data_IF_186625856254
#
_entry.id   IF_186625856254
#
_cell.length_a   1.000
_cell.length_b   1.000
_cell.length_c   1.000
_cell.angle_alpha   90.00
_cell.angle_beta   90.00
_cell.angle_gamma   90.00
#
_symmetry.space_group_name_H-M   'P 1'
#
loop_
_entity.id
_entity.type
_entity.pdbx_description
1 polymer ?
#
# COMPACT_ATOMS: atom_id res chain seq x y z
N UNK A 1 78.26 -45.27 -14.96
CA UNK A 1 76.46 -44.75 -15.08
C UNK A 1 76.05 -45.66 -14.19
N UNK A 2 75.08 -44.80 -13.00
CA UNK A 2 74.76 -45.90 -12.38
C UNK A 2 72.94 -45.26 -13.07
N UNK A 3 72.47 -46.32 -13.62
CA UNK A 3 70.90 -45.90 -13.47
C UNK A 3 69.92 -46.00 -12.32
N UNK A 4 69.57 -44.91 -11.78
CA UNK A 4 68.82 -45.01 -10.57
C UNK A 4 67.52 -45.57 -11.28
N UNK A 5 66.82 -47.10 -10.61
CA UNK A 5 65.94 -47.99 -10.91
C UNK A 5 64.83 -47.27 -10.00
N UNK A 6 64.40 -46.40 -10.67
CA UNK A 6 62.67 -46.36 -9.89
C UNK A 6 61.76 -47.22 -10.00
N UNK A 7 61.38 -47.63 -8.60
CA UNK A 7 60.94 -48.79 -8.50
C UNK A 7 59.05 -48.20 -8.61
N UNK A 8 58.56 -48.69 -9.54
CA UNK A 8 57.01 -48.05 -9.65
C UNK A 8 56.04 -49.45 -8.66
N UNK A 9 56.04 -48.11 -7.49
CA UNK A 9 54.66 -49.03 -6.45
C UNK A 9 53.40 -48.51 -7.11
N UNK A 10 53.27 -49.90 -7.01
CA UNK A 10 51.10 -50.14 -7.83
C UNK A 10 50.46 -49.97 -6.74
N UNK A 11 48.90 -49.08 -6.88
CA UNK A 11 48.28 -48.75 -6.12
C UNK A 11 47.87 -50.11 -5.39
N UNK A 12 47.96 -50.23 -4.02
CA UNK A 12 46.89 -51.08 -3.16
C UNK A 12 45.48 -50.54 -3.65
N UNK A 13 44.26 -52.01 -3.37
CA UNK A 13 43.25 -52.17 -3.75
C UNK A 13 42.64 -51.70 -2.82
N UNK A 14 43.50 -51.54 -1.07
CA UNK A 14 42.61 -50.76 -0.37
C UNK A 14 42.62 -49.05 -0.25
N UNK A 15 43.83 -48.48 -1.14
CA UNK A 15 44.23 -47.19 -1.07
C UNK A 15 42.88 -46.61 -2.29
N UNK A 16 42.61 -47.75 -3.00
CA UNK A 16 41.72 -46.98 -3.69
C UNK A 16 39.90 -47.23 -3.42
N UNK A 17 40.16 -48.15 -2.21
CA UNK A 17 38.76 -48.38 -1.32
C UNK A 17 38.38 -46.96 -1.21
N UNK A 18 39.51 -46.94 0.01
CA UNK A 18 39.46 -45.76 0.92
C UNK A 18 39.14 -43.85 -0.15
N UNK A 19 40.02 -43.87 -0.99
CA UNK A 19 39.96 -42.91 -1.98
C UNK A 19 38.56 -42.92 -2.82
N UNK A 20 38.07 -43.45 -3.05
CA UNK A 20 36.28 -43.78 -3.96
C UNK A 20 35.00 -43.61 -2.55
N UNK A 21 35.74 -44.26 -1.35
CA UNK A 21 34.74 -43.80 -0.12
C UNK A 21 35.20 -42.19 0.17
N UNK A 22 36.15 -42.08 0.17
CA UNK A 22 36.60 -40.07 0.89
C UNK A 22 35.90 -39.32 -0.35
N UNK A 23 35.88 -39.98 -1.51
CA UNK A 23 35.71 -38.59 -2.94
C UNK A 23 34.13 -38.79 -2.47
N UNK A 24 33.26 -40.19 -2.29
CA UNK A 24 31.45 -40.05 -2.37
C UNK A 24 31.18 -39.71 -0.87
N UNK A 25 32.06 -39.29 0.06
CA UNK A 25 31.91 -38.38 1.18
C UNK A 25 31.67 -36.99 0.92
N UNK A 26 32.80 -36.41 0.48
CA UNK A 26 32.97 -35.32 -0.57
C UNK A 26 31.96 -34.56 -0.97
N UNK A 27 31.45 -35.64 -2.27
CA UNK A 27 30.25 -35.22 -3.21
C UNK A 27 28.75 -35.54 -2.46
N UNK A 28 28.81 -35.81 -1.54
CA UNK A 28 27.23 -35.74 -0.96
C UNK A 28 27.50 -35.06 0.17
N UNK A 29 28.71 -34.28 0.92
CA UNK A 29 28.52 -33.08 1.36
C UNK A 29 28.29 -31.96 0.64
N UNK A 30 29.13 -32.05 -0.50
CA UNK A 30 28.89 -30.83 -1.40
C UNK A 30 27.02 -30.56 -2.19
N UNK A 31 26.75 -31.98 -2.55
CA UNK A 31 25.42 -31.86 -2.91
C UNK A 31 24.26 -31.89 -1.77
N UNK A 32 24.66 -32.01 -0.36
CA UNK A 32 24.06 -31.29 0.64
C UNK A 32 24.02 -30.26 0.68
N UNK A 33 25.25 -29.40 0.85
CA UNK A 33 25.31 -27.85 0.98
C UNK A 33 24.82 -26.84 0.11
N UNK A 34 24.87 -27.48 -1.58
CA UNK A 34 24.04 -27.02 -2.87
C UNK A 34 22.57 -26.90 -2.26
N UNK A 35 22.22 -28.00 -1.99
CA UNK A 35 20.34 -28.11 -1.73
C UNK A 35 19.74 -27.39 -0.56
N UNK A 36 21.14 -26.95 0.63
CA UNK A 36 20.29 -26.32 1.77
C UNK A 36 20.56 -24.93 0.87
N UNK A 37 21.67 -24.04 0.78
CA UNK A 37 22.17 -22.96 -0.58
C UNK A 37 20.56 -22.60 -1.10
N UNK A 38 20.57 -23.40 -2.16
CA UNK A 38 18.70 -23.61 -3.21
C UNK A 38 18.25 -22.64 -2.04
N UNK A 39 18.05 -23.89 -1.47
CA UNK A 39 16.27 -23.46 -0.36
C UNK A 39 16.26 -22.23 0.17
N UNK A 40 17.65 -21.70 0.99
CA UNK A 40 18.02 -20.68 1.49
C UNK A 40 17.56 -19.24 0.64
N UNK A 41 17.98 -19.73 -0.82
CA UNK A 41 18.00 -18.62 -1.72
C UNK A 41 16.36 -18.29 -1.79
N UNK A 42 15.69 -19.54 -1.98
CA UNK A 42 14.10 -19.32 -2.64
C UNK A 42 13.28 -18.37 -1.09
N UNK A 43 13.48 -18.69 -0.28
CA UNK A 43 13.05 -18.66 1.04
C UNK A 43 13.17 -17.05 1.18
N UNK A 44 14.71 -16.27 0.84
CA UNK A 44 14.95 -15.27 0.91
C UNK A 44 14.61 -14.39 -0.40
N UNK A 45 14.20 -15.15 -1.95
CA UNK A 45 13.66 -14.20 -2.48
C UNK A 45 12.26 -13.93 -2.64
N UNK A 46 11.15 -15.04 -1.83
CA UNK A 46 10.06 -14.67 -1.70
C UNK A 46 9.80 -13.53 -0.36
N UNK A 47 10.56 -13.64 0.35
CA UNK A 47 10.45 -12.45 1.63
C UNK A 47 10.96 -10.99 0.82
N UNK A 48 12.01 -11.16 0.14
CA UNK A 48 12.37 -9.21 -0.43
C UNK A 48 10.96 -9.39 -1.41
N UNK A 49 10.42 -9.91 -2.47
CA UNK A 49 9.49 -10.08 -2.92
C UNK A 49 7.80 -9.57 -2.58
N UNK A 50 8.08 -10.59 -1.18
CA UNK A 50 7.01 -9.84 -0.65
C UNK A 50 6.85 -8.20 -0.06
N UNK A 51 8.15 -8.36 0.69
CA UNK A 51 8.04 -6.81 1.38
C UNK A 51 8.39 -5.74 0.33
N UNK A 52 9.04 -6.01 -1.06
CA UNK A 52 8.58 -4.73 -2.41
C UNK A 52 7.27 -4.77 -2.39
N UNK A 53 7.00 -5.50 -2.43
CA UNK A 53 5.00 -5.50 -2.88
C UNK A 53 4.48 -4.70 -1.66
N UNK A 54 4.34 -4.89 -0.50
CA UNK A 54 3.98 -4.19 0.40
C UNK A 54 4.64 -2.64 0.39
N UNK A 55 5.84 -2.34 0.54
CA UNK A 55 6.40 -1.27 -0.12
C UNK A 55 5.71 -0.26 -0.82
N UNK A 56 5.45 -0.69 -1.80
CA UNK A 56 5.58 -0.19 -3.15
C UNK A 56 3.43 -0.11 -3.03
N UNK A 57 2.71 -0.88 -2.43
CA UNK A 57 1.56 -0.11 -2.00
C UNK A 57 1.46 0.94 -0.94
N UNK A 58 2.18 0.67 0.54
CA UNK A 58 2.35 1.50 1.01
C UNK A 58 3.04 3.26 0.59
N UNK A 59 3.60 3.19 -0.50
CA UNK A 59 4.37 4.37 -0.98
C UNK A 59 3.25 4.87 -2.27
N UNK A 60 2.33 4.15 -2.69
CA UNK A 60 1.06 3.90 -3.37
C UNK A 60 0.04 5.25 -2.58
N UNK A 61 -0.25 4.36 -1.61
CA UNK A 61 -1.46 4.30 -0.44
C UNK A 61 -1.15 5.97 0.04
N UNK A 62 0.12 6.06 0.53
CA UNK A 62 0.94 7.37 1.08
C UNK A 62 1.11 8.82 -0.10
N UNK A 63 0.84 8.44 -1.45
CA UNK A 63 0.88 9.24 -2.11
C UNK A 63 -0.61 9.50 -2.65
N UNK A 64 -1.35 9.08 -2.77
CA UNK A 64 -2.99 9.39 -2.79
C UNK A 64 -3.18 9.67 -2.26
N UNK A 65 -3.14 9.56 -0.47
CA UNK A 65 -3.36 9.97 0.99
C UNK A 65 -3.13 11.38 1.07
N UNK A 66 -1.98 11.61 0.33
CA UNK A 66 -1.07 12.98 1.03
C UNK A 66 -1.89 14.30 -0.39
N UNK A 67 -2.27 13.79 -1.35
CA UNK A 67 -3.11 14.38 -2.49
C UNK A 67 -4.18 14.46 -2.65
N UNK A 68 -4.89 14.27 -1.43
CA UNK A 68 -6.67 14.67 -0.92
C UNK A 68 -6.43 16.44 -1.57
N UNK A 69 -7.65 16.16 -2.46
CA UNK A 69 -7.62 17.35 -2.52
C UNK A 69 -9.31 18.12 -1.89
N UNK A 70 -9.29 19.26 -1.43
CA UNK A 70 -10.59 19.74 -1.00
C UNK A 70 -11.59 20.12 -2.00
N UNK A 71 -11.99 18.91 -2.47
CA UNK A 71 -13.48 19.18 -3.14
C UNK A 71 -14.68 19.63 -2.63
N UNK A 72 -15.38 20.44 -3.28
CA UNK A 72 -16.68 20.78 -2.79
C UNK A 72 -17.90 20.52 -3.43
N UNK A 73 -18.95 19.41 -3.06
CA UNK A 73 -20.25 19.53 -3.78
C UNK A 73 -20.93 20.87 -4.49
N UNK A 74 -21.57 20.27 -5.58
CA UNK A 74 -22.02 21.98 -6.14
C UNK A 74 -24.02 21.82 -5.56
N UNK A 75 -23.94 21.35 -4.14
CA UNK A 75 -25.67 21.28 -4.14
C UNK A 75 -25.63 22.52 -2.98
N UNK A 76 -27.03 23.12 -3.71
CA UNK A 76 -27.43 24.23 -3.20
C UNK A 76 -27.80 24.59 -2.39
N UNK A 77 -27.28 23.89 -1.02
CA UNK A 77 -27.61 24.47 0.38
C UNK A 77 -26.17 24.65 1.34
N UNK A 78 -25.55 23.37 1.22
CA UNK A 78 -24.32 23.25 1.90
C UNK A 78 -23.74 22.47 0.57
N UNK A 79 -22.14 23.21 0.59
CA UNK A 79 -20.74 23.60 0.41
C UNK A 79 -20.41 21.98 0.95
N UNK A 80 -20.91 20.71 0.85
CA UNK A 80 -20.34 19.41 1.63
C UNK A 80 -18.81 19.12 0.82
N UNK A 81 -17.61 19.06 1.83
CA UNK A 81 -16.46 18.50 1.13
C UNK A 81 -16.78 17.03 0.60
N UNK A 82 -16.11 16.98 -0.64
CA UNK A 82 -16.30 15.23 -0.91
C UNK A 82 -14.89 14.70 -0.33
N UNK A 83 -15.13 14.08 0.75
CA UNK A 83 -15.06 13.48 1.93
C UNK A 83 -15.11 12.80 3.19
N UNK A 84 -15.21 11.34 3.39
CA UNK A 84 -16.24 10.52 3.54
C UNK A 84 -15.30 9.26 4.68
N UNK A 85 -15.05 9.47 5.54
CA UNK A 85 -14.65 8.04 6.68
C UNK A 85 -14.99 7.40 7.42
N UNK A 86 -15.03 6.38 7.06
CA UNK A 86 -15.96 5.67 8.54
C UNK A 86 -14.32 4.41 9.00
N UNK A 87 -14.88 3.50 9.43
CA UNK A 87 -13.32 3.19 9.84
C UNK A 87 -12.81 2.10 9.11
N UNK A 88 -13.73 1.44 8.44
CA UNK A 88 -13.58 0.23 7.65
C UNK A 88 -13.37 0.92 5.88
N UNK A 89 -14.05 1.77 5.52
CA UNK A 89 -14.06 2.47 4.15
C UNK A 89 -13.53 4.30 4.02
N UNK A 90 -12.93 4.98 3.11
CA UNK A 90 -12.57 5.78 3.14
C UNK A 90 -12.69 5.99 1.60
N UNK A 91 -13.55 7.40 1.30
CA UNK A 91 -14.34 8.01 0.12
C UNK A 91 -13.18 9.52 0.21
N UNK A 92 -13.05 9.97 -1.21
CA UNK A 92 -12.23 11.11 -1.24
C UNK A 92 -11.95 11.47 -2.59
N UNK A 93 -11.62 12.98 -2.99
CA UNK A 93 -11.06 13.31 -3.92
C UNK A 93 -9.67 13.71 -4.07
N UNK A 94 -9.12 12.66 -5.34
CA UNK A 94 -7.69 13.34 -5.06
C UNK A 94 -7.26 13.16 -6.77
N UNK A 95 -5.86 13.91 -7.48
CA UNK A 95 -5.16 13.97 -8.50
C UNK A 95 -4.94 12.90 -8.96
N UNK A 96 -5.49 11.64 -9.98
CA UNK A 96 -4.17 10.46 -10.29
C UNK A 96 -3.63 11.18 -11.24
N UNK A 97 -2.31 10.89 -11.32
CA UNK A 97 -1.35 11.12 -12.45
C UNK A 97 -1.71 10.01 -13.30
N UNK A 98 -2.07 10.63 -14.52
CA UNK A 98 -2.47 9.66 -16.02
C UNK A 98 -0.76 9.68 -16.50
N UNK A 99 -0.42 8.32 -17.42
CA UNK A 99 0.67 9.03 -17.60
C UNK A 99 0.21 8.90 -19.91
N UNK A 100 -0.94 9.40 -19.94
CA UNK A 100 -0.70 10.09 -21.11
C UNK A 100 -1.52 11.35 -21.00
N UNK A 101 -1.65 12.30 -20.13
CA UNK A 101 -1.93 13.67 -20.85
C UNK A 101 -3.38 14.10 -20.35
N UNK A 102 -4.30 13.77 -19.59
CA UNK A 102 -5.48 13.42 -19.09
C UNK A 102 -4.83 13.91 -17.46
N UNK A 103 -4.89 14.55 -16.76
CA UNK A 103 -4.44 14.71 -15.72
C UNK A 103 -6.15 15.30 -15.10
N UNK A 104 -6.36 14.56 -13.85
CA UNK A 104 -7.69 15.39 -13.58
C UNK A 104 -8.09 14.31 -12.31
N UNK A 105 -8.70 15.12 -11.56
CA UNK A 105 -9.61 14.69 -10.13
C UNK A 105 -10.23 13.56 -10.14
N UNK A 106 -10.52 12.76 -9.27
CA UNK A 106 -11.23 11.12 -9.26
C UNK A 106 -11.58 11.12 -8.10
N UNK A 107 -12.77 10.55 -8.44
CA UNK A 107 -13.30 10.56 -6.70
C UNK A 107 -12.94 9.12 -6.96
N UNK A 108 -12.02 8.42 -5.37
CA UNK A 108 -11.72 7.24 -4.93
C UNK A 108 -12.49 6.55 -3.96
N UNK A 109 -12.70 5.29 -3.83
CA UNK A 109 -12.77 4.51 -2.95
C UNK A 109 -11.89 3.47 -2.26
N UNK A 110 -11.11 3.71 -1.01
CA UNK A 110 -10.86 2.90 -0.47
C UNK A 110 -11.54 1.57 0.10
N UNK A 111 -11.83 0.62 0.50
CA UNK A 111 -12.91 -0.52 1.22
C UNK A 111 -12.16 -2.25 1.25
N UNK A 112 -12.36 -2.80 2.53
CA UNK A 112 -12.34 -4.08 2.47
C UNK A 112 -13.93 -4.32 1.81
N UNK A 113 -12.96 -5.67 0.60
CA UNK A 113 -14.18 -6.50 0.29
C UNK A 113 -13.98 -7.94 0.25
N UNK A 114 -15.25 -8.36 0.94
CA UNK A 114 -14.94 -9.91 0.94
C UNK A 114 -15.35 -10.55 -0.79
N UNK A 115 -14.65 -11.66 -1.08
CA UNK A 115 -14.59 -12.21 -2.38
C UNK A 115 -14.07 -13.82 -2.40
N UNK A 116 -15.34 -14.57 -2.32
CA UNK A 116 -14.57 -15.88 -1.67
C UNK A 116 -14.14 -16.86 -0.22
N UNK A 117 -14.49 -15.79 0.74
CA UNK A 117 -13.71 -16.00 2.07
C UNK A 117 -12.63 -15.57 2.11
N UNK A 118 -12.48 -14.69 1.06
CA UNK A 118 -10.75 -13.96 0.62
C UNK A 118 -11.21 -12.40 1.10
N UNK A 119 -10.32 -12.05 2.22
CA UNK A 119 -10.59 -10.27 2.06
C UNK A 119 -9.74 -9.70 1.24
N UNK A 120 -10.17 -8.63 0.06
CA UNK A 120 -9.37 -7.57 -0.16
C UNK A 120 -9.17 -6.39 -0.44
N UNK A 121 -8.10 -5.43 -0.30
CA UNK A 121 -8.52 -4.46 -0.27
C UNK A 121 -8.45 -3.77 -1.59
N UNK A 122 -9.45 -2.99 -1.83
CA UNK A 122 -9.74 -3.08 -3.10
C UNK A 122 -10.23 -0.95 -3.14
N UNK A 123 -9.51 -0.69 -4.36
CA UNK A 123 -10.11 0.40 -4.89
C UNK A 123 -11.12 0.61 -5.95
N UNK A 124 -11.68 1.70 -6.06
CA UNK A 124 -12.62 1.78 -6.78
C UNK A 124 -12.02 3.67 -7.44
N UNK A 125 -12.28 3.99 -8.44
CA UNK A 125 -12.08 4.95 -9.21
C UNK A 125 -13.09 5.44 -10.12
N UNK A 126 -13.10 6.85 -10.16
CA UNK A 126 -13.99 6.95 -11.20
C UNK A 126 -13.91 9.02 -11.23
N UNK A 127 -13.99 9.39 -12.42
CA UNK A 127 -13.85 10.66 -12.98
C UNK A 127 -15.37 11.52 -12.29
N UNK A 128 -14.87 12.57 -11.67
CA UNK A 128 -16.71 13.07 -11.25
C UNK A 128 -17.31 13.45 -12.68
N UNK A 129 -18.41 13.58 -13.13
CA UNK A 129 -19.16 14.12 -13.52
C UNK A 129 -19.66 15.57 -13.23
N UNK A 130 -19.62 16.16 -13.98
CA UNK A 130 -20.32 18.00 -13.72
C UNK A 130 -21.28 18.14 -12.61
N UNK A 131 -22.16 17.54 -12.33
CA UNK A 131 -23.37 17.65 -11.90
C UNK A 131 -23.07 16.86 -10.74
N UNK A 132 -22.32 15.72 -10.42
CA UNK A 132 -21.70 15.12 -9.55
C UNK A 132 -22.29 15.87 -7.88
N UNK A 133 -22.81 14.72 -7.18
CA UNK A 133 -23.59 15.56 -5.88
C UNK A 133 -23.03 14.66 -4.89
N UNK A 134 -22.05 13.42 -5.17
CA UNK A 134 -21.98 12.69 -3.90
C UNK A 134 -21.29 11.68 -4.67
N UNK A 135 -20.90 10.58 -3.97
CA UNK A 135 -19.79 9.36 -4.26
C UNK A 135 -20.63 8.25 -5.16
N UNK A 136 -21.90 8.60 -5.67
CA UNK A 136 -23.04 7.05 -5.75
C UNK A 136 -21.94 6.87 -7.50
N UNK A 137 -21.65 7.65 -7.91
CA UNK A 137 -20.26 6.99 -9.44
C UNK A 137 -19.60 6.09 -9.07
N UNK A 138 -19.35 5.66 -7.98
CA UNK A 138 -18.45 4.71 -7.20
C UNK A 138 -18.61 3.54 -7.03
N UNK A 139 -20.09 3.29 -6.88
CA UNK A 139 -21.08 1.61 -7.04
C UNK A 139 -20.77 1.17 -7.79
N UNK A 140 -20.47 1.64 -9.09
CA UNK A 140 -20.69 0.88 -10.42
C UNK A 140 -18.93 1.12 -11.21
N UNK A 141 -18.28 1.25 -10.45
CA UNK A 141 -16.84 1.95 -10.86
C UNK A 141 -16.11 0.39 -10.96
N UNK A 142 -15.27 0.54 -11.48
CA UNK A 142 -14.52 -1.07 -11.95
C UNK A 142 -13.34 -1.20 -10.72
N UNK A 143 -13.18 -2.34 -10.03
CA UNK A 143 -12.44 -2.73 -8.91
C UNK A 143 -11.14 -2.92 -9.24
N UNK A 144 -10.04 -2.03 -8.59
CA UNK A 144 -8.41 -2.54 -8.30
C UNK A 144 -8.61 -3.18 -7.11
N UNK A 145 -7.82 -4.50 -7.50
CA UNK A 145 -7.55 -5.09 -5.86
C UNK A 145 -5.88 -4.50 -5.70
N UNK A 146 -5.48 -4.29 -4.30
CA UNK A 146 -4.46 -3.76 -4.16
C UNK A 146 -4.05 -4.67 -3.25
N UNK A 147 -4.62 -5.55 -2.43
CA UNK A 147 -4.11 -6.70 -1.66
C UNK A 147 -4.91 -7.62 -1.76
N UNK A 148 -4.34 -8.65 -1.30
CA UNK A 148 -5.31 -9.89 -1.11
C UNK A 148 -5.42 -10.81 0.29
N UNK A 149 -5.74 -11.00 0.80
CA UNK A 149 -5.32 -12.14 1.71
C UNK A 149 -5.69 -11.08 3.11
N UNK A 150 -6.49 -9.75 3.79
CA UNK A 150 -6.63 -8.53 4.20
C UNK A 150 -7.42 -9.42 5.37
N UNK A 151 -7.41 -9.48 5.99
CA UNK A 151 -8.39 -9.92 7.13
C UNK A 151 -9.23 -8.60 7.86
N UNK A 152 -8.22 -7.53 8.30
CA UNK A 152 -8.88 -6.34 8.56
C UNK A 152 -8.40 -5.10 7.83
N UNK A 153 -9.01 -4.03 7.53
CA UNK A 153 -8.85 -2.67 7.18
C UNK A 153 -9.69 -1.73 8.24
N UNK A 154 -8.78 -0.99 8.84
CA UNK A 154 -9.10 -0.16 9.82
C UNK A 154 -8.79 1.51 9.24
N UNK A 155 -9.45 2.94 9.09
CA UNK A 155 -8.98 4.11 9.10
C UNK A 155 -9.35 4.27 10.28
N UNK A 156 -7.93 5.80 10.98
CA UNK A 156 -8.59 6.77 12.14
C UNK A 156 -8.35 8.08 11.20
N UNK A 157 -8.91 8.95 11.92
CA UNK A 157 -8.78 10.29 11.55
C UNK A 157 -8.21 11.31 12.57
N UNK A 158 -7.50 12.25 12.53
CA UNK A 158 -7.01 13.49 13.89
C UNK A 158 -7.37 14.36 13.15
N UNK A 159 -8.09 15.33 13.27
CA UNK A 159 -8.40 16.44 13.56
C UNK A 159 -8.93 17.39 14.62
N UNK A 160 -9.72 19.00 14.47
CA UNK A 160 -10.29 19.41 15.39
C UNK A 160 -11.82 19.35 14.45
N UNK A 161 -13.07 18.98 14.69
CA UNK A 161 -14.63 19.31 14.34
C UNK A 161 -14.83 20.61 13.99
N UNK A 162 -14.15 21.70 14.66
CA UNK A 162 -14.52 23.12 14.56
C UNK A 162 -12.98 23.64 14.78
N UNK A 163 -13.06 25.12 14.28
CA UNK A 163 -11.75 25.67 14.43
C UNK A 163 -11.45 26.29 15.79
N UNK A 164 -11.90 26.04 16.94
CA UNK A 164 -11.90 25.97 18.38
C UNK A 164 -11.43 24.92 19.05
N UNK A 165 -11.84 23.40 18.59
CA UNK A 165 -11.68 22.10 18.85
C UNK A 165 -10.24 21.69 19.16
N UNK A 166 -9.98 21.38 20.26
CA UNK A 166 -8.82 20.50 20.00
C UNK A 166 -8.95 19.04 19.30
N UNK A 167 -7.54 18.80 18.55
CA UNK A 167 -7.26 17.79 17.40
C UNK A 167 -7.44 16.74 18.25
N UNK A 168 -8.45 15.81 17.96
CA UNK A 168 -8.51 14.27 18.35
C UNK A 168 -8.31 13.38 17.29
N UNK A 169 -8.50 11.80 17.61
CA UNK A 169 -8.08 10.75 16.72
C UNK A 169 -9.66 10.23 16.86
N UNK A 170 -10.27 10.32 15.30
CA UNK A 170 -11.60 9.35 15.16
C UNK A 170 -11.60 8.41 14.70
N UNK A 171 -12.50 8.04 14.77
CA UNK A 171 -13.37 6.57 13.62
C UNK A 171 -14.11 7.09 12.66
N UNK A 172 -13.99 8.05 12.67
CA UNK A 172 -15.10 8.50 11.49
C UNK A 172 -15.14 10.18 11.19
N UNK A 173 -15.02 10.77 9.58
CA UNK A 173 -14.53 12.14 9.22
C UNK A 173 -15.65 12.13 8.18
N UNK A 174 -16.21 13.22 8.01
CA UNK A 174 -16.85 13.75 6.87
C UNK A 174 -18.45 14.01 7.49
N UNK A 175 -18.81 13.55 8.39
CA UNK A 175 -20.09 13.79 9.27
C UNK A 175 -20.26 15.36 9.40
N UNK A 176 -21.70 15.32 9.90
CA UNK A 176 -22.18 16.45 9.78
C UNK A 176 -21.26 17.90 10.92
N UNK A 177 -20.42 17.18 11.62
CA UNK A 177 -19.76 18.11 12.67
C UNK A 177 -18.66 18.64 11.82
N UNK A 178 -17.76 17.46 10.95
CA UNK A 178 -16.35 17.40 10.04
C UNK A 178 -16.58 17.97 8.63
N UNK A 179 -17.74 17.89 8.03
CA UNK A 179 -17.98 18.03 6.66
C UNK A 179 -17.40 19.24 5.67
N UNK A 180 -16.81 20.14 6.54
CA UNK A 180 -16.20 21.38 5.48
C UNK A 180 -14.72 21.39 5.93
N UNK A 181 -13.62 20.38 6.42
CA UNK A 181 -12.56 20.37 6.52
C UNK A 181 -12.07 18.65 6.44
N UNK A 182 -10.70 18.57 5.67
CA UNK A 182 -10.03 17.83 5.74
C UNK A 182 -9.46 17.48 7.13
N UNK A 183 -9.11 15.94 7.84
CA UNK A 183 -8.62 15.75 8.49
C UNK A 183 -6.88 16.20 8.47
N UNK A 184 -6.18 16.48 9.30
CA UNK A 184 -4.63 16.84 9.55
C UNK A 184 -4.25 15.32 9.59
N UNK A 185 -4.61 14.25 9.62
CA UNK A 185 -3.67 13.47 9.65
C UNK A 185 -4.72 11.76 9.28
N UNK A 186 -4.53 11.02 8.10
CA UNK A 186 -5.05 10.08 8.24
C UNK A 186 -4.34 8.84 8.65
N UNK A 187 -4.48 7.14 9.63
CA UNK A 187 -4.25 6.45 9.72
C UNK A 187 -4.88 5.35 8.93
N UNK A 188 -3.76 4.66 8.10
CA UNK A 188 -4.33 3.25 7.75
C UNK A 188 -3.82 2.00 8.34
N UNK A 189 -4.57 1.27 8.81
CA UNK A 189 -3.67 -0.41 9.27
C UNK A 189 -4.79 -1.09 8.44
N UNK A 190 -3.72 -2.38 8.15
CA UNK A 190 -4.44 -3.24 7.40
C UNK A 190 -3.11 -4.62 8.31
N UNK A 191 -4.40 -5.47 8.35
CA UNK A 191 -3.94 -6.62 9.32
C UNK A 191 -4.47 -7.79 8.02
N UNK A 192 -3.04 -8.81 7.74
CA UNK A 192 -3.47 -9.89 6.69
C UNK A 192 -3.68 -10.97 7.55
N UNK A 193 -4.36 -12.48 6.87
CA UNK A 193 -4.81 -13.47 7.11
C UNK A 193 -3.88 -14.73 7.67
N UNK A 194 -2.77 -14.28 7.42
CA UNK A 194 -1.87 -14.73 8.38
C UNK A 194 -0.60 -14.60 9.34
N UNK A 195 -1.78 -13.17 9.75
CA UNK A 195 -1.04 -12.59 11.11
C UNK A 195 -0.49 -11.27 11.30
N UNK A 196 0.54 -10.96 9.54
CA UNK A 196 0.99 -9.87 9.53
C UNK A 196 0.09 -9.07 9.86
N UNK A 197 1.48 -8.06 10.68
CA UNK A 197 0.47 -6.56 10.69
C UNK A 197 1.34 -5.53 9.76
N UNK A 198 0.62 -4.69 9.09
CA UNK A 198 1.16 -3.53 8.23
C UNK A 198 1.60 -2.38 9.16
N UNK A 199 2.83 -1.90 9.68
CA UNK A 199 2.88 -0.83 10.46
C UNK A 199 1.97 0.15 10.18
N UNK A 200 1.36 0.62 10.78
CA UNK A 200 0.73 1.75 10.85
C UNK A 200 1.00 3.13 9.85
N UNK A 201 0.63 3.07 8.69
CA UNK A 201 0.58 4.49 7.61
C UNK A 201 -0.68 5.96 8.12
N UNK A 202 0.91 6.53 8.89
CA UNK A 202 -0.08 8.07 8.97
C UNK A 202 0.06 8.83 7.76
N UNK A 203 -0.70 9.13 7.23
CA UNK A 203 -0.58 10.37 6.38
C UNK A 203 -0.87 11.79 6.42
N UNK A 204 -0.11 12.65 6.36
CA UNK A 204 -1.09 14.02 6.00
C UNK A 204 -1.48 14.57 4.90
N UNK A 205 -2.27 15.04 4.51
CA UNK A 205 -2.87 15.51 3.28
C UNK A 205 -2.39 17.12 3.21
N UNK A 206 -1.63 17.25 1.54
CA UNK A 206 -0.77 18.57 1.52
C UNK A 206 -1.10 19.48 1.74
N UNK A 207 -2.54 19.88 0.91
CA UNK A 207 -3.82 20.51 1.18
C UNK A 207 -4.65 20.62 2.28
N UNK A 208 -4.22 21.52 3.21
CA UNK A 208 -5.18 21.86 4.02
C UNK A 208 -6.33 22.50 3.75
N UNK A 209 -7.80 22.28 4.85
CA UNK A 209 -8.74 22.77 4.55
C UNK A 209 -8.96 24.49 4.89
N UNK A 210 -7.90 24.69 5.56
CA UNK A 210 -8.21 26.13 5.68
C UNK A 210 -7.82 26.71 4.68
N UNK A 211 -7.17 26.35 3.32
CA UNK A 211 -7.07 27.71 2.42
C UNK A 211 -8.74 27.25 1.81
N UNK A 212 -9.81 27.99 2.82
CA UNK A 212 -11.02 28.46 2.36
C UNK A 212 -11.01 29.54 1.84
N UNK A 213 -10.79 29.91 0.74
CA UNK A 213 -10.45 30.93 -0.18
C UNK A 213 -11.61 30.64 -1.04
N UNK A 214 -12.78 30.89 -0.68
CA UNK A 214 -13.79 31.02 -1.70
C UNK A 214 -13.43 32.06 -2.98
N UNK A 215 -12.68 32.17 -4.48
CA UNK A 215 -13.04 32.99 -5.19
C UNK A 215 -14.16 33.46 -5.58
N UNK A 216 -13.91 34.86 -5.14
CA UNK A 216 -15.18 35.79 -5.13
C UNK A 216 -14.81 36.35 -6.95
N UNK A 217 -15.59 36.28 -7.71
CA UNK A 217 -15.40 36.25 -9.34
C UNK A 217 -15.73 37.94 -9.73
N UNK A 218 -15.92 38.86 -8.47
CA UNK A 218 -16.98 40.29 -8.73
C UNK A 218 -15.25 40.95 -8.31
N UNK A 219 -14.45 40.20 -7.68
CA UNK A 219 -12.99 41.08 -6.47
C UNK A 219 -12.11 40.44 -7.23
N UNK A 220 -11.85 39.96 -8.22
CA UNK A 220 -11.26 38.90 -8.82
C UNK A 220 -10.06 38.51 -7.50
N UNK A 221 -10.55 37.96 -6.44
CA UNK A 221 -9.66 37.49 -5.27
C UNK A 221 -9.86 36.23 -4.61
N UNK A 222 -8.94 35.80 -3.61
CA UNK A 222 -9.23 35.17 -3.14
C UNK A 222 -9.77 35.65 -1.62
N UNK A 223 -11.44 35.32 -1.06
CA UNK A 223 -11.62 35.71 -0.02
C UNK A 223 -12.15 34.68 1.00
N UNK A 224 -11.30 34.87 2.30
CA UNK A 224 -11.24 33.93 3.16
C UNK A 224 -12.11 34.63 4.09
N UNK A 225 -13.59 33.85 4.81
CA UNK A 225 -14.39 34.20 5.64
C UNK A 225 -13.56 34.25 6.99
#
# INVERSE_FOLDING_TARGET
MNLDKHSITGFTLLELLIAMSLLGFILALLFGGMRLGARSWDAGEMRAENSTHLALLQGFLRRELSQVTPFHWKKKADMNLAFFGQPDSLKLVAPIAVRLGTGGLFLISLELVQDNDVGQLVMKRVIPEADSVDFTALENAEKIVLADHVEELSFAYFGAETKDAEPQWRDQWGNRDTQQRLPYLIRVRVKFSNGRVWPDLVVAPLIGSDTGCVWDSSTNRCVSE
#
